data_IF_428364019968
#
_entry.id   IF_428364019968
#
_cell.length_a   1.000
_cell.length_b   1.000
_cell.length_c   1.000
_cell.angle_alpha   90.00
_cell.angle_beta   90.00
_cell.angle_gamma   90.00
#
_symmetry.space_group_name_H-M   'P 1'
#
loop_
_entity.id
_entity.type
_entity.pdbx_description
1 polymer ?
#
# COMPACT_ATOMS: atom_id res chain seq x y z
N UNK A 1 -7.53 17.75 -15.15
CA UNK A 1 -6.04 18.64 -14.97
C UNK A 1 -5.93 19.82 -14.44
N UNK A 2 -5.07 20.32 -13.59
CA UNK A 2 -5.28 21.90 -12.63
C UNK A 2 -3.98 22.30 -13.39
N UNK A 3 -4.74 23.86 -13.59
CA UNK A 3 -3.82 25.34 -13.97
C UNK A 3 -3.38 26.25 -12.75
N UNK A 4 -3.88 25.91 -11.33
CA UNK A 4 -3.83 26.40 -10.34
C UNK A 4 -3.88 25.72 -8.98
N UNK A 5 -3.34 25.86 -8.04
CA UNK A 5 -3.27 25.36 -6.86
C UNK A 5 -4.84 24.96 -6.41
N UNK A 6 -5.11 23.58 -5.97
CA UNK A 6 -6.48 23.61 -6.36
C UNK A 6 -6.64 22.07 -4.89
N UNK A 7 -7.69 22.71 -4.01
CA UNK A 7 -8.04 21.75 -2.94
C UNK A 7 -9.30 21.14 -3.06
N UNK A 8 -9.01 19.63 -2.57
CA UNK A 8 -9.91 18.57 -2.10
C UNK A 8 -10.34 18.61 -0.52
N UNK A 9 -11.84 18.50 -0.32
CA UNK A 9 -12.26 19.08 1.34
C UNK A 9 -13.38 17.57 1.07
N UNK A 10 -13.13 16.29 1.87
CA UNK A 10 -13.75 15.45 2.51
C UNK A 10 -14.57 15.05 3.91
N UNK A 11 -15.99 14.83 3.86
CA UNK A 11 -16.55 15.21 5.03
C UNK A 11 -16.40 13.61 5.37
N UNK A 12 -15.94 13.47 6.39
CA UNK A 12 -15.35 11.70 6.77
C UNK A 12 -16.74 11.36 7.77
N UNK A 13 -17.43 10.66 8.01
CA UNK A 13 -18.39 9.84 9.31
C UNK A 13 -17.93 9.75 10.17
N UNK A 14 -16.36 9.62 10.61
CA UNK A 14 -15.29 9.41 11.80
C UNK A 14 -14.20 10.22 11.76
N UNK A 15 -13.76 10.66 12.77
CA UNK A 15 -12.36 10.76 13.07
C UNK A 15 -11.72 9.93 13.32
N UNK A 16 -10.32 9.62 12.81
CA UNK A 16 -9.38 8.35 13.09
C UNK A 16 -8.29 7.71 11.81
N UNK A 17 -8.24 6.87 11.44
CA UNK A 17 -7.17 6.01 10.37
C UNK A 17 -7.80 6.05 9.12
N UNK A 18 -7.39 6.66 8.28
CA UNK A 18 -7.87 6.48 6.97
C UNK A 18 -6.61 6.11 5.82
N UNK A 19 -7.12 5.78 4.94
CA UNK A 19 -5.91 5.35 3.75
C UNK A 19 -6.59 6.42 2.71
N UNK A 20 -5.45 7.00 2.31
CA UNK A 20 -5.54 7.61 1.24
C UNK A 20 -4.74 7.45 -0.39
N UNK A 21 -5.48 7.05 -1.27
CA UNK A 21 -5.06 6.90 -2.08
C UNK A 21 -5.37 7.31 -3.43
N UNK A 22 -4.25 7.67 -4.25
CA UNK A 22 -4.22 8.93 -5.29
C UNK A 22 -3.73 7.96 -6.57
N UNK A 23 -4.30 8.05 -7.60
CA UNK A 23 -4.39 7.50 -8.91
C UNK A 23 -4.01 8.62 -9.82
N UNK A 24 -2.87 7.74 -10.19
CA UNK A 24 -2.05 8.63 -11.20
C UNK A 24 -2.22 7.71 -12.52
N UNK A 25 -2.23 8.28 -13.84
CA UNK A 25 -2.86 8.04 -14.77
C UNK A 25 -1.87 9.02 -15.61
N UNK A 26 -0.99 9.25 -16.53
CA UNK A 26 -0.57 10.72 -17.01
C UNK A 26 -0.97 10.06 -18.31
N UNK A 27 -1.88 10.56 -18.91
CA UNK A 27 -2.31 11.25 -20.46
C UNK A 27 -1.27 11.81 -21.44
N UNK A 28 -0.99 12.02 -22.29
CA UNK A 28 -0.14 12.79 -23.39
C UNK A 28 -0.93 13.56 -24.22
N UNK A 29 -1.21 14.24 -24.69
CA UNK A 29 -2.49 14.74 -25.93
C UNK A 29 -1.30 15.58 -26.47
N UNK A 30 -1.34 16.49 -27.61
CA UNK A 30 -1.07 17.34 -28.66
C UNK A 30 -0.67 18.74 -27.66
N UNK A 31 -1.48 18.90 -26.93
CA UNK A 31 -1.49 20.27 -25.94
C UNK A 31 -0.94 19.95 -24.66
N UNK A 32 -1.11 19.04 -24.23
CA UNK A 32 -0.30 19.00 -22.93
C UNK A 32 0.37 17.68 -22.15
N UNK A 33 1.27 17.61 -22.27
CA UNK A 33 2.19 16.28 -21.77
C UNK A 33 1.66 16.21 -20.11
N UNK A 34 0.71 15.62 -19.67
CA UNK A 34 0.90 14.95 -17.66
C UNK A 34 2.35 14.73 -17.37
N UNK A 35 2.87 13.94 -17.88
CA UNK A 35 4.22 13.28 -17.65
C UNK A 35 5.37 14.19 -17.29
N UNK A 36 5.17 15.44 -17.76
CA UNK A 36 5.69 16.78 -17.61
C UNK A 36 5.42 17.20 -16.72
N UNK A 37 4.39 16.78 -15.50
CA UNK A 37 3.76 17.86 -14.28
C UNK A 37 4.35 17.15 -13.19
N UNK A 38 4.56 18.77 -12.59
CA UNK A 38 5.63 18.85 -11.34
C UNK A 38 4.37 19.54 -10.10
N UNK A 39 3.90 18.28 -9.26
CA UNK A 39 3.63 19.04 -7.89
C UNK A 39 3.67 18.40 -7.14
N UNK A 40 3.09 19.04 -5.53
CA UNK A 40 3.61 18.76 -4.46
C UNK A 40 1.92 18.49 -3.79
N UNK A 41 1.59 17.40 -3.05
CA UNK A 41 0.37 16.98 -2.38
C UNK A 41 0.40 16.92 -0.88
N UNK A 42 -0.66 17.90 -0.70
CA UNK A 42 -0.33 18.40 0.83
C UNK A 42 -1.93 17.64 1.44
N UNK A 43 -2.02 17.40 2.86
CA UNK A 43 -2.77 16.53 3.23
C UNK A 43 -2.94 17.33 4.48
N UNK A 44 -3.20 18.13 5.24
CA UNK A 44 -3.02 19.53 6.20
C UNK A 44 -1.83 19.82 6.33
N UNK A 45 -0.68 18.95 7.75
CA UNK A 45 0.25 19.15 7.60
C UNK A 45 1.19 17.83 7.36
N UNK A 46 0.94 17.21 6.33
CA UNK A 46 1.43 16.53 5.90
C UNK A 46 1.78 16.09 4.51
N UNK A 47 3.06 16.49 4.39
CA UNK A 47 3.21 16.14 2.29
C UNK A 47 3.12 14.70 2.40
N UNK A 48 2.31 14.21 1.49
CA UNK A 48 2.39 13.39 0.58
C UNK A 48 3.26 13.16 -0.23
N UNK A 49 2.61 13.92 -1.33
CA UNK A 49 3.72 13.67 -2.25
C UNK A 49 4.47 15.17 -2.59
N UNK A 50 6.08 14.99 -2.55
CA UNK A 50 6.68 16.18 -2.69
C UNK A 50 7.88 16.06 -4.40
N UNK A 51 7.18 17.00 -5.09
CA UNK A 51 7.91 17.34 -6.32
C UNK A 51 7.84 16.24 -7.14
N UNK A 52 6.73 15.72 -7.29
CA UNK A 52 6.21 14.45 -7.89
C UNK A 52 5.82 14.56 -9.43
N UNK A 53 6.38 13.65 -10.31
CA UNK A 53 6.33 13.11 -11.53
C UNK A 53 5.57 11.78 -11.61
N UNK A 54 5.34 12.08 -12.61
CA UNK A 54 4.48 10.26 -12.94
C UNK A 54 5.00 9.15 -13.71
N UNK A 55 5.49 8.13 -13.23
CA UNK A 55 6.25 7.70 -14.52
C UNK A 55 4.98 7.04 -15.64
N UNK A 56 5.29 6.72 -16.74
CA UNK A 56 4.48 6.13 -17.83
C UNK A 56 3.33 5.08 -17.21
N UNK A 57 2.50 5.05 -17.25
CA UNK A 57 1.03 4.30 -17.18
C UNK A 57 0.64 4.82 -15.60
N UNK A 58 -0.28 3.49 -14.87
CA UNK A 58 -0.96 3.93 -14.29
C UNK A 58 -0.07 3.79 -12.79
N UNK A 59 -0.16 4.05 -11.66
CA UNK A 59 0.67 4.62 -10.43
C UNK A 59 -0.73 4.71 -9.53
N UNK A 60 -0.61 4.13 -8.54
CA UNK A 60 -1.17 4.38 -7.09
C UNK A 60 -0.36 4.72 -5.96
N UNK A 61 -0.42 5.86 -5.31
CA UNK A 61 0.01 5.94 -3.94
C UNK A 61 -0.89 5.97 -2.56
N UNK A 62 -0.69 5.32 -1.55
CA UNK A 62 -1.23 4.50 -0.69
C UNK A 62 -0.74 5.31 0.44
N UNK A 63 -1.66 5.84 1.63
CA UNK A 63 -1.00 6.71 2.65
C UNK A 63 -2.13 5.96 3.81
N UNK A 64 -1.45 5.93 4.88
CA UNK A 64 -2.07 5.82 5.99
C UNK A 64 -1.92 6.40 6.86
N UNK A 65 -2.80 7.48 7.20
CA UNK A 65 -2.78 8.82 8.52
C UNK A 65 -3.77 8.71 9.00
N UNK A 66 -4.07 9.32 10.40
CA UNK A 66 -4.72 9.62 11.40
C UNK A 66 -5.00 11.13 11.65
N UNK A 67 -6.55 11.11 11.14
CA UNK A 67 -7.14 12.56 11.26
C UNK A 67 -7.63 12.84 12.44
N UNK A 68 -7.77 13.70 13.44
CA UNK A 68 -8.28 14.19 14.60
C UNK A 68 -9.84 14.93 14.15
N UNK A 69 -9.82 15.05 13.30
CA UNK A 69 -10.79 15.99 12.33
C UNK A 69 -11.87 15.17 11.69
N UNK A 70 -13.19 15.26 11.81
CA UNK A 70 -13.89 14.57 10.78
C UNK A 70 -13.91 15.36 9.06
N UNK A 71 -13.16 16.60 8.80
CA UNK A 71 -12.95 17.09 7.66
C UNK A 71 -11.15 16.64 7.23
N UNK A 72 -11.28 16.15 5.97
CA UNK A 72 -10.04 15.99 5.72
C UNK A 72 -10.14 16.76 3.76
N UNK A 73 -8.59 17.83 4.28
CA UNK A 73 -8.34 18.12 3.05
C UNK A 73 -6.85 17.76 1.78
N UNK A 74 -7.41 17.74 0.83
CA UNK A 74 -5.78 17.25 -0.28
C UNK A 74 -5.51 18.32 -0.75
N UNK A 75 -4.66 19.24 -0.78
CA UNK A 75 -4.44 20.17 -1.75
C UNK A 75 -3.21 19.95 -2.42
N UNK A 76 -3.01 20.31 -3.82
CA UNK A 76 -2.25 20.53 -4.97
C UNK A 76 -1.65 21.23 -5.09
N UNK A 77 -0.32 21.68 -4.93
CA UNK A 77 0.24 22.84 -5.00
C UNK A 77 1.45 22.15 -6.49
N UNK A 78 1.31 23.58 -7.41
CA UNK A 78 1.66 23.73 -8.43
C UNK A 78 3.55 23.73 -8.43
N UNK A 79 4.47 23.07 -8.81
CA UNK A 79 5.17 23.89 -9.47
C UNK A 79 5.34 25.25 -10.44
N UNK A 80 6.43 26.00 -10.57
CA UNK A 80 6.00 27.05 -11.83
C UNK A 80 6.30 26.52 -12.95
N UNK A 81 5.15 27.56 -13.62
CA UNK A 81 5.27 26.81 -15.10
C UNK A 81 5.10 26.17 -15.00
N UNK A 82 4.16 24.42 -14.42
CA UNK A 82 4.03 23.28 -14.39
C UNK A 82 1.89 23.03 -13.65
N UNK A 83 1.82 21.80 -14.16
CA UNK A 83 0.74 21.54 -14.23
C UNK A 83 0.21 20.66 -13.23
N UNK A 84 -0.41 20.30 -12.51
CA UNK A 84 -0.58 19.11 -11.57
C UNK A 84 -2.03 18.33 -12.08
N UNK A 85 -2.27 16.82 -11.59
CA UNK A 85 -3.05 16.16 -12.37
C UNK A 85 -3.59 15.07 -11.29
N UNK A 86 -4.52 14.94 -11.53
CA UNK A 86 -5.17 13.32 -10.74
C UNK A 86 -6.29 12.68 -11.17
N UNK A 87 -6.17 11.47 -11.49
CA UNK A 87 -7.40 10.50 -11.97
C UNK A 87 -8.69 10.07 -10.76
N UNK A 88 -7.92 9.62 -9.80
CA UNK A 88 -8.80 9.57 -8.54
C UNK A 88 -8.61 10.00 -7.39
N UNK A 89 -9.09 9.85 -6.22
CA UNK A 89 -8.93 10.23 -5.38
C UNK A 89 -9.98 9.25 -3.86
N UNK A 90 -9.22 8.22 -3.46
CA UNK A 90 -9.81 7.26 -2.48
C UNK A 90 -9.41 7.51 -1.26
N UNK A 91 -10.75 7.94 -0.14
CA UNK A 91 -10.95 7.84 1.29
C UNK A 91 -11.14 6.96 1.96
N UNK A 92 -10.57 5.98 2.81
CA UNK A 92 -11.38 4.61 3.30
C UNK A 92 -10.88 4.77 4.68
N UNK A 93 -11.67 4.34 5.63
CA UNK A 93 -11.45 4.17 6.59
C UNK A 93 -11.03 2.95 7.14
N UNK A 94 -9.86 3.22 7.81
CA UNK A 94 -9.27 1.65 8.76
C UNK A 94 -9.16 1.60 9.77
N UNK A 95 -9.71 0.54 10.58
CA UNK A 95 -9.80 0.09 11.54
C UNK A 95 -8.59 0.46 12.31
N UNK A 96 -8.63 0.65 13.87
CA UNK A 96 -7.49 0.66 14.66
C UNK A 96 -6.91 -0.21 14.72
N UNK A 97 -7.17 -1.45 14.74
CA UNK A 97 -6.87 -2.86 14.94
C UNK A 97 -5.87 -3.27 14.04
N UNK A 98 -5.52 -2.59 13.08
CA UNK A 98 -4.82 -2.63 12.25
C UNK A 98 -3.32 -1.99 12.52
N UNK A 99 -3.32 -1.21 13.40
CA UNK A 99 -2.12 -0.25 13.28
C UNK A 99 -1.67 -0.64 14.88
N UNK A 100 -0.90 -1.68 15.45
CA UNK A 100 -0.28 -1.47 16.54
C UNK A 100 0.53 -0.28 16.73
N UNK A 101 0.18 0.33 18.45
CA UNK A 101 1.29 1.44 18.77
C UNK A 101 2.70 0.80 18.91
N UNK A 102 2.67 -0.65 18.99
CA UNK A 102 4.45 -0.96 19.67
C UNK A 102 4.55 -2.10 18.23
N UNK A 103 5.93 -2.08 18.66
CA UNK A 103 6.67 -2.93 17.23
C UNK A 103 8.02 -2.96 17.88
N UNK A 104 9.10 -3.38 17.01
CA UNK A 104 10.12 -3.43 17.33
C UNK A 104 11.47 -2.95 16.63
N UNK A 105 12.41 -2.73 16.88
CA UNK A 105 13.42 -2.13 16.49
C UNK A 105 14.41 -3.27 15.90
N UNK A 106 15.08 -3.53 14.82
CA UNK A 106 15.75 -4.37 14.25
C UNK A 106 17.13 -4.01 14.89
N UNK A 107 17.64 -3.09 15.14
CA UNK A 107 19.33 -2.72 15.57
C UNK A 107 19.57 -2.02 16.39
N UNK A 108 19.36 -1.57 17.59
CA UNK A 108 19.50 -3.05 18.86
C UNK A 108 17.84 -3.17 18.59
N UNK A 109 17.66 -5.04 18.89
CA UNK A 109 16.59 -5.44 19.11
C UNK A 109 16.10 -4.73 20.62
N UNK A 110 15.13 -3.73 20.31
CA UNK A 110 14.72 -3.24 21.46
C UNK A 110 12.75 -3.20 21.31
N UNK A 111 11.85 -2.91 22.27
CA UNK A 111 10.91 -2.27 21.90
C UNK A 111 10.73 -1.08 21.57
N UNK A 112 9.81 -0.63 20.63
CA UNK A 112 9.70 0.88 20.55
C UNK A 112 7.97 1.11 20.40
N UNK A 113 7.45 2.11 20.88
CA UNK A 113 6.09 2.44 21.12
C UNK A 113 5.96 3.69 20.13
N UNK A 114 4.80 4.75 20.50
CA UNK A 114 4.77 5.69 19.34
C UNK A 114 4.10 5.47 17.91
N UNK A 115 4.17 3.88 17.57
CA UNK A 115 4.08 4.37 16.01
C UNK A 115 2.51 4.95 15.74
N UNK A 116 1.68 4.68 16.30
CA UNK A 116 0.79 5.31 16.25
C UNK A 116 0.38 6.93 15.85
N UNK A 117 1.54 7.70 16.24
CA UNK A 117 1.59 8.81 16.66
C UNK A 117 2.49 9.14 14.70
N UNK A 118 2.86 8.41 14.01
CA UNK A 118 2.97 7.85 12.38
C UNK A 118 2.33 8.34 11.63
N UNK A 119 2.29 9.08 10.53
CA UNK A 119 1.91 8.30 9.16
C UNK A 119 2.56 7.41 8.47
N UNK A 120 2.15 6.16 7.59
CA UNK A 120 2.96 5.29 6.70
C UNK A 120 2.33 5.48 5.39
N UNK A 121 3.28 4.90 4.60
CA UNK A 121 3.22 4.97 3.03
C UNK A 121 3.46 3.55 3.34
N UNK A 122 2.49 3.02 2.56
CA UNK A 122 2.49 1.72 1.97
C UNK A 122 3.49 0.97 0.80
N UNK A 123 4.54 0.64 0.39
CA UNK A 123 5.12 0.35 -0.24
C UNK A 123 5.03 -1.10 -0.80
N UNK A 124 5.35 -2.27 -0.23
CA UNK A 124 4.56 -3.16 -0.59
C UNK A 124 3.21 -3.78 0.56
N UNK A 125 3.06 -4.61 -0.40
CA UNK A 125 1.73 -5.76 0.53
C UNK A 125 1.49 -6.90 -0.93
N UNK A 126 2.22 -7.84 0.00
CA UNK A 126 2.65 -9.09 -1.06
C UNK A 126 1.68 -10.14 0.07
N UNK A 127 0.90 -11.06 -0.90
CA UNK A 127 0.51 -12.20 -0.46
C UNK A 127 1.69 -13.93 -0.53
N UNK A 128 2.69 -14.19 -0.06
CA UNK A 128 3.40 -14.70 0.19
C UNK A 128 2.65 -16.40 -0.25
N UNK A 129 3.69 -17.01 -1.28
CA UNK A 129 3.54 -18.07 -1.70
C UNK A 129 2.04 -18.75 -2.22
N UNK A 130 1.55 -17.24 -2.77
CA UNK A 130 -0.01 -17.61 -2.92
C UNK A 130 -0.10 -16.36 -4.23
N UNK A 131 -1.15 -16.83 -5.01
CA UNK A 131 -1.36 -15.84 -6.24
C UNK A 131 -1.85 -14.31 -5.82
N UNK A 132 -1.64 -13.26 -6.89
CA UNK A 132 -2.22 -11.96 -6.47
C UNK A 132 -3.60 -11.87 -5.62
N UNK A 133 -3.91 -11.07 -5.23
CA UNK A 133 -5.41 -10.82 -4.85
C UNK A 133 -6.05 -9.54 -4.84
N UNK A 134 -6.98 -9.85 -6.11
CA UNK A 134 -7.45 -8.70 -6.21
C UNK A 134 -8.17 -7.96 -5.68
N UNK A 135 -8.16 -6.15 -5.31
CA UNK A 135 -9.00 -5.21 -4.75
C UNK A 135 -10.23 -6.03 -4.24
N UNK A 136 -11.58 -6.44 -5.57
CA UNK A 136 -12.51 -7.07 -4.96
C UNK A 136 -12.99 -7.99 -4.07
N UNK A 137 -11.46 -8.58 -4.04
CA UNK A 137 -11.62 -9.96 -3.02
C UNK A 137 -11.26 -9.49 -1.58
N UNK A 138 -10.08 -8.34 -1.15
CA UNK A 138 -10.24 -7.88 0.14
C UNK A 138 -11.29 -6.73 0.44
N UNK A 139 -11.58 -6.87 2.05
CA UNK A 139 -12.92 -6.38 2.34
C UNK A 139 -12.94 -5.25 2.55
N UNK A 140 -11.13 -4.28 2.66
CA UNK A 140 -10.68 -3.17 2.35
C UNK A 140 -10.01 -2.62 1.00
N UNK A 141 -10.39 -3.67 0.32
CA UNK A 141 -10.32 -3.08 -1.69
C UNK A 141 -8.87 -2.89 -1.51
N UNK A 142 -7.97 -3.70 -1.01
CA UNK A 142 -6.44 -3.73 -0.93
C UNK A 142 -6.23 -4.70 -2.19
N UNK A 143 -4.90 -4.70 -3.15
CA UNK A 143 -4.29 -5.38 -3.33
C UNK A 143 -3.15 -6.12 -3.07
N UNK A 144 -3.02 -7.38 -3.30
CA UNK A 144 -2.02 -8.02 -2.69
C UNK A 144 -1.01 -8.47 -3.62
N UNK A 145 0.39 -8.38 -4.10
CA UNK A 145 1.07 -8.49 -5.00
C UNK A 145 1.64 -9.97 -4.49
N UNK A 146 2.19 -10.97 -5.80
CA UNK A 146 2.81 -11.91 -5.95
C UNK A 146 4.27 -11.57 -5.22
N UNK A 147 5.23 -12.23 -4.25
CA UNK A 147 6.17 -12.42 -3.58
C UNK A 147 7.50 -12.59 -4.84
N UNK A 148 7.11 -13.64 -5.80
CA UNK A 148 7.93 -14.42 -6.22
C UNK A 148 8.48 -13.10 -6.52
N UNK A 149 8.90 -12.37 -7.38
CA UNK A 149 9.55 -10.99 -8.00
C UNK A 149 10.77 -10.60 -6.89
N UNK A 150 10.34 -10.61 -5.88
CA UNK A 150 11.36 -10.44 -4.29
C UNK A 150 11.82 -11.55 -3.98
N UNK A 151 11.54 -12.59 -4.47
CA UNK A 151 12.64 -13.65 -4.09
C UNK A 151 14.33 -13.74 -4.80
N UNK A 152 15.41 -13.93 -3.64
CA UNK A 152 16.33 -13.84 -3.99
C UNK A 152 17.49 -14.81 -3.38
N UNK A 153 17.65 -16.12 -3.50
CA UNK A 153 17.54 -16.82 -5.38
C UNK A 153 15.70 -17.24 -5.74
N UNK A 154 15.54 -17.06 -6.33
CA UNK A 154 13.76 -17.68 -7.34
C UNK A 154 13.68 -18.79 -7.41
N UNK A 155 14.87 -19.76 -6.71
CA UNK A 155 14.38 -21.07 -6.64
C UNK A 155 14.86 -21.27 -4.99
N UNK A 156 14.81 -20.09 -4.18
CA UNK A 156 15.04 -20.37 -2.94
C UNK A 156 14.06 -21.34 -1.97
N UNK A 157 12.31 -21.05 -2.88
CA UNK A 157 11.55 -21.42 -2.22
C UNK A 157 10.47 -22.06 -2.95
N UNK A 158 9.42 -22.61 -1.72
CA UNK A 158 7.94 -24.00 -2.50
C UNK A 158 7.50 -23.38 -2.19
N UNK A 159 6.23 -22.83 -2.76
CA UNK A 159 4.91 -22.58 -2.29
C UNK A 159 3.72 -23.96 -1.74
N UNK A 160 3.47 -23.65 -0.93
CA UNK A 160 2.55 -24.23 -0.13
C UNK A 160 1.03 -23.84 -0.08
N UNK A 161 -0.21 -24.42 0.24
CA UNK A 161 -0.68 -24.02 0.50
C UNK A 161 -2.26 -24.56 0.65
N UNK A 162 -3.28 -24.43 1.24
CA UNK A 162 -4.62 -25.00 1.60
C UNK A 162 -5.63 -24.11 1.04
N UNK A 163 -6.71 -24.77 1.30
CA UNK A 163 -8.39 -24.17 0.80
C UNK A 163 -8.60 -23.20 1.72
N UNK A 164 -8.74 -21.61 0.78
CA UNK A 164 -8.85 -21.03 2.41
C UNK A 164 -10.50 -20.84 3.40
N UNK A 165 -11.10 -21.49 2.43
CA UNK A 165 -12.01 -21.61 3.65
C UNK A 165 -11.82 -22.44 4.76
N UNK A 166 -10.60 -22.81 4.79
CA UNK A 166 -10.45 -23.52 6.35
C UNK A 166 -9.82 -22.70 7.19
N UNK A 167 -9.66 -21.13 6.63
CA UNK A 167 -8.73 -20.39 7.61
C UNK A 167 -9.94 -19.96 8.65
N UNK A 168 -9.96 -19.71 10.03
CA UNK A 168 -10.39 -19.60 10.92
C UNK A 168 -10.06 -18.13 11.80
N UNK A 169 -9.94 -16.80 12.13
CA UNK A 169 -9.55 -16.11 12.84
C UNK A 169 -10.48 -16.28 14.44
N UNK A 170 -9.18 -16.05 14.87
CA UNK A 170 -9.45 -16.23 16.38
C UNK A 170 -10.28 -15.03 17.11
N UNK A 171 -11.10 -15.23 18.28
CA UNK A 171 -11.57 -13.97 18.84
C UNK A 171 -10.45 -12.50 18.76
N UNK A 172 -11.31 -11.65 18.28
CA UNK A 172 -10.70 -10.33 18.51
C UNK A 172 -9.82 -10.15 17.25
N UNK A 173 -9.76 -11.10 16.19
CA UNK A 173 -9.05 -10.64 15.03
C UNK A 173 -10.36 -10.93 13.32
N UNK A 174 -9.82 -10.44 12.46
CA UNK A 174 -11.08 -10.63 11.33
C UNK A 174 -10.29 -10.35 9.96
N UNK A 175 -10.99 -10.67 9.36
CA UNK A 175 -10.57 -10.57 7.50
C UNK A 175 -9.91 -9.30 7.19
N UNK A 176 -10.66 -8.29 7.87
CA UNK A 176 -9.91 -7.05 7.88
C UNK A 176 -8.75 -6.27 7.68
N UNK A 177 -7.92 -7.63 8.69
CA UNK A 177 -6.42 -7.67 8.76
C UNK A 177 -5.51 -8.43 7.74
N UNK A 178 -6.61 -9.31 7.21
CA UNK A 178 -5.69 -9.76 5.90
C UNK A 178 -7.18 -11.06 5.69
N UNK A 179 -7.58 -11.22 3.88
CA UNK A 179 -8.79 -12.02 3.52
C UNK A 179 -7.81 -13.38 3.52
N UNK A 180 -8.76 -14.68 3.75
CA UNK A 180 -8.82 -15.42 3.95
C UNK A 180 -7.23 -16.18 3.19
N UNK A 181 -7.59 -15.55 1.95
CA UNK A 181 -6.22 -16.59 0.83
C UNK A 181 -4.75 -16.08 1.00
N UNK A 182 -4.59 -14.92 2.15
CA UNK A 182 -3.18 -14.71 2.30
C UNK A 182 -2.70 -15.85 3.42
N UNK A 183 -3.68 -15.86 4.33
CA UNK A 183 -2.95 -17.08 5.49
C UNK A 183 -3.25 -19.09 4.95
N UNK A 184 -3.73 -18.95 3.60
CA UNK A 184 -4.07 -19.65 3.23
C UNK A 184 -2.75 -20.45 2.23
N UNK A 185 -1.76 -19.71 1.88
CA UNK A 185 -0.58 -19.96 1.33
C UNK A 185 0.65 -19.28 2.01
N UNK A 186 1.63 -20.17 1.61
CA UNK A 186 3.07 -19.63 2.39
C UNK A 186 4.14 -20.30 1.60
N UNK A 187 5.43 -19.71 1.46
CA UNK A 187 6.30 -19.73 0.82
C UNK A 187 7.43 -20.90 2.15
N UNK A 188 7.71 -21.83 1.90
CA UNK A 188 8.88 -22.80 2.92
C UNK A 188 9.91 -23.22 1.90
N UNK A 189 10.96 -23.27 2.81
CA UNK A 189 12.22 -23.40 2.13
C UNK A 189 12.49 -24.60 1.69
N UNK A 190 13.01 -24.66 -0.50
CA UNK A 190 13.20 -25.78 -0.33
C UNK A 190 14.39 -26.58 -0.05
N UNK A 191 14.25 -27.84 0.56
CA UNK A 191 15.19 -28.65 0.25
C UNK A 191 15.81 -29.37 -0.65
N UNK A 192 17.15 -29.04 -1.15
CA UNK A 192 17.94 -29.27 -1.83
C UNK A 192 18.51 -30.88 -1.22
N UNK A 193 18.04 -31.79 -1.57
CA UNK A 193 18.87 -33.38 -1.66
C UNK A 193 19.98 -33.09 -2.87
N UNK A 194 20.54 -33.13 -2.54
CA UNK A 194 22.15 -33.47 -3.55
C UNK A 194 22.09 -35.10 -3.24
N UNK A 195 21.58 -35.88 -4.42
CA UNK A 195 21.65 -37.18 -4.22
C UNK A 195 23.66 -36.88 -5.04
N UNK A 196 24.36 -37.42 -3.92
CA UNK A 196 25.58 -37.99 -4.60
C UNK A 196 25.15 -39.19 -5.41
N UNK A 197 25.23 -38.69 -6.83
CA UNK A 197 25.18 -40.27 -7.93
C UNK A 197 26.86 -40.86 -7.17
N UNK A 198 26.74 -42.05 -6.91
CA UNK A 198 27.57 -42.68 -6.63
C UNK A 198 28.75 -42.72 -8.02
N UNK A 199 29.60 -42.16 -7.73
CA UNK A 199 31.04 -42.49 -9.18
C UNK A 199 31.28 -44.16 -9.21
N UNK A 200 31.11 -44.34 -10.54
CA UNK A 200 31.00 -45.18 -11.56
C UNK A 200 32.80 -45.11 -11.87
#
# INVERSE_FOLDING_TARGET
>A
MLDTDATYTFRMSKAGWHWIRLHFFPVSSDDDNLQQSKFRVISDSLVLLHEFSSEPGWVMKKYLVNFTSQQLSIKFTLAKDSTAFINAIEVVYAPDMLISDIGNTLVPVAQTSSLTQNSFQTVYLLNVGGPKVESQSDPLKRSWAEDKQYLKPQNAGKNVSVEPKVIAYPNGNSPLVAPPSVYASAMEMEIFIFSSSPFC
#
